data_IF_301150212478
#
_entry.id   IF_301150212478
#
_cell.length_a   1.000
_cell.length_b   1.000
_cell.length_c   1.000
_cell.angle_alpha   90.00
_cell.angle_beta   90.00
_cell.angle_gamma   90.00
#
_symmetry.space_group_name_H-M   'P 1'
#
loop_
_entity.id
_entity.type
_entity.pdbx_description
1 polymer ?
#
# COMPACT_ATOMS: atom_id res chain seq x y z
N UNK A 1 -9.24 -10.38 -12.46
CA UNK A 1 -9.21 -10.31 -11.27
C UNK A 1 -10.68 -9.85 -10.24
N UNK A 2 -11.04 -9.01 -11.47
CA UNK A 2 -12.70 -8.79 -11.67
C UNK A 2 -13.65 -10.09 -10.96
N UNK A 3 -13.17 -10.87 -12.10
CA UNK A 3 -13.84 -12.46 -11.87
C UNK A 3 -13.89 -13.17 -10.22
N UNK A 4 -12.82 -12.58 -9.11
CA UNK A 4 -12.82 -12.79 -8.08
C UNK A 4 -12.87 -12.45 -6.91
N UNK A 5 -13.95 -10.83 -7.31
CA UNK A 5 -14.78 -10.83 -6.45
C UNK A 5 -14.29 -9.59 -5.41
N UNK A 6 -13.13 -9.37 -5.73
CA UNK A 6 -12.45 -8.36 -4.59
C UNK A 6 -11.63 -7.21 -5.00
N UNK A 7 -11.54 -6.08 -4.23
CA UNK A 7 -10.51 -5.14 -4.70
C UNK A 7 -9.19 -5.07 -4.46
N UNK A 8 -8.47 -4.64 -5.93
CA UNK A 8 -6.95 -4.62 -5.60
C UNK A 8 -6.66 -3.54 -6.01
N UNK A 9 -5.63 -2.49 -5.33
CA UNK A 9 -4.97 -1.86 -5.53
C UNK A 9 -3.61 -1.49 -5.84
N UNK A 10 -2.84 -0.97 -6.34
CA UNK A 10 -1.04 -1.04 -6.72
C UNK A 10 -0.50 -0.50 -6.74
N UNK A 11 0.59 0.28 -6.09
CA UNK A 11 1.76 1.22 -6.13
C UNK A 11 2.95 0.95 -5.97
N UNK A 12 3.64 0.92 -7.29
CA UNK A 12 5.13 0.48 -7.82
C UNK A 12 5.05 -1.32 -7.42
N UNK A 13 6.13 -1.68 -6.44
CA UNK A 13 6.53 -2.70 -5.91
C UNK A 13 5.19 -3.51 -4.54
N UNK A 14 4.86 -2.59 -4.25
CA UNK A 14 3.30 -2.96 -3.15
C UNK A 14 1.72 -2.85 -3.68
N UNK A 15 1.18 -4.31 -3.49
CA UNK A 15 -0.13 -4.85 -4.16
C UNK A 15 -0.57 -5.05 -2.52
N UNK A 16 -1.80 -4.61 -2.95
CA UNK A 16 -3.44 -4.92 -1.39
C UNK A 16 -3.90 -5.62 -2.50
N UNK A 17 -4.78 -6.67 -2.10
CA UNK A 17 -5.51 -7.14 -2.56
C UNK A 17 -6.72 -7.05 -0.89
N UNK A 18 -7.86 -6.70 -1.48
CA UNK A 18 -9.01 -7.10 -0.08
C UNK A 18 -9.97 -8.46 -1.00
N UNK A 19 -10.55 -9.19 0.14
CA UNK A 19 -11.80 -10.02 -0.58
C UNK A 19 -12.35 -10.62 0.55
N UNK A 20 -13.79 -10.52 -0.23
CA UNK A 20 -14.86 -10.50 1.37
C UNK A 20 -14.70 -11.34 2.04
N UNK A 21 -14.28 -12.39 1.59
CA UNK A 21 -13.93 -14.34 2.02
C UNK A 21 -12.25 -14.64 2.03
N UNK A 22 -11.96 -15.76 3.35
CA UNK A 22 -10.57 -16.29 3.22
C UNK A 22 -9.87 -16.82 2.25
N UNK A 23 -11.32 -17.61 1.12
CA UNK A 23 -11.52 -18.26 0.36
C UNK A 23 -11.00 -17.41 -0.97
N UNK A 24 -12.02 -16.61 -1.05
CA UNK A 24 -11.55 -15.74 -2.31
C UNK A 24 -9.44 -14.97 -2.32
N UNK A 25 -9.79 -14.76 -0.78
CA UNK A 25 -8.32 -14.23 -0.71
C UNK A 25 -6.76 -15.29 -1.16
N UNK A 26 -7.47 -16.63 -0.80
CA UNK A 26 -6.67 -17.75 -1.01
C UNK A 26 -6.09 -17.88 -2.53
N UNK A 27 -7.17 -17.54 -3.31
CA UNK A 27 -7.58 -17.79 -4.57
C UNK A 27 -6.89 -16.82 -5.49
N UNK A 28 -7.00 -15.42 -5.12
CA UNK A 28 -6.29 -14.13 -5.09
C UNK A 28 -4.36 -14.62 -5.14
N UNK A 29 -4.46 -14.60 -3.60
CA UNK A 29 -2.73 -15.29 -3.81
C UNK A 29 -2.07 -15.87 -4.26
N UNK A 30 -2.67 -17.25 -4.47
CA UNK A 30 -2.01 -18.44 -5.55
C UNK A 30 -2.04 -18.09 -6.96
N UNK A 31 -3.49 -16.72 -7.09
CA UNK A 31 -3.11 -16.02 -8.64
C UNK A 31 -1.71 -15.29 -9.26
N UNK A 32 -1.59 -14.40 -7.94
CA UNK A 32 -0.61 -13.58 -7.66
C UNK A 32 1.04 -14.22 -7.67
N UNK A 33 0.98 -15.26 -7.25
CA UNK A 33 2.31 -16.01 -6.70
C UNK A 33 2.33 -16.56 -8.11
N UNK A 34 1.35 -17.30 -9.02
CA UNK A 34 1.99 -17.93 -10.59
C UNK A 34 2.37 -16.35 -11.48
N UNK A 35 1.82 -15.11 -11.69
CA UNK A 35 2.69 -14.31 -11.95
C UNK A 35 3.86 -13.99 -11.11
N UNK A 36 3.58 -14.00 -10.48
CA UNK A 36 5.46 -13.68 -9.67
C UNK A 36 6.43 -14.17 -10.07
N UNK A 37 6.41 -16.27 -10.19
CA UNK A 37 6.78 -17.08 -10.87
C UNK A 37 6.95 -16.79 -12.23
N UNK A 38 6.14 -16.70 -12.97
CA UNK A 38 6.13 -16.36 -14.56
C UNK A 38 7.08 -15.13 -14.85
N UNK A 39 6.78 -13.99 -13.91
CA UNK A 39 7.90 -12.76 -13.78
C UNK A 39 9.27 -13.06 -13.47
N UNK A 40 9.50 -14.49 -12.93
CA UNK A 40 10.65 -14.37 -11.75
C UNK A 40 10.99 -13.34 -10.75
N UNK A 41 10.10 -13.22 -10.26
CA UNK A 41 9.83 -11.84 -9.48
C UNK A 41 9.49 -12.82 -8.29
N UNK A 42 10.56 -12.23 -6.91
CA UNK A 42 10.56 -12.50 -5.25
C UNK A 42 9.94 -11.64 -4.43
N UNK A 43 8.89 -12.07 -3.51
CA UNK A 43 8.34 -11.12 -2.38
C UNK A 43 9.38 -11.24 -1.47
N UNK A 44 9.32 -10.18 -0.79
CA UNK A 44 9.58 -9.50 0.65
C UNK A 44 9.49 -10.43 1.82
N UNK A 45 10.06 -11.64 1.85
CA UNK A 45 9.42 -12.66 3.19
C UNK A 45 8.54 -11.45 4.69
N UNK A 46 9.48 -10.38 5.03
CA UNK A 46 9.20 -9.61 6.18
C UNK A 46 8.26 -8.71 5.54
N UNK A 47 7.59 -8.18 4.56
CA UNK A 47 6.98 -7.30 4.00
C UNK A 47 5.47 -7.77 3.99
N UNK A 48 5.26 -8.97 3.75
CA UNK A 48 3.71 -9.46 3.74
C UNK A 48 2.82 -8.95 4.76
N UNK A 49 2.25 -8.71 3.92
CA UNK A 49 0.56 -9.19 5.85
C UNK A 49 -0.27 -9.57 4.71
N UNK A 50 -0.66 -10.74 5.60
CA UNK A 50 -1.91 -11.49 5.50
C UNK A 50 -2.90 -11.50 6.46
N UNK A 51 -4.23 -10.76 6.89
CA UNK A 51 -5.00 -11.23 7.79
C UNK A 51 -6.17 -10.53 7.51
N UNK A 52 -7.02 -10.19 8.55
CA UNK A 52 -8.81 -9.88 8.28
C UNK A 52 -8.00 -8.23 8.32
N UNK A 53 -9.20 -7.24 7.89
CA UNK A 53 -8.56 -5.92 7.99
C UNK A 53 -8.68 -5.04 8.97
N UNK A 54 -9.69 -5.72 9.88
CA UNK A 54 -9.96 -5.61 11.04
C UNK A 54 -8.20 -5.69 12.18
N UNK A 55 -7.63 -6.32 11.92
CA UNK A 55 -6.44 -5.71 12.83
C UNK A 55 -5.55 -4.77 12.04
N UNK A 56 -5.83 -4.57 10.54
CA UNK A 56 -5.55 -3.14 9.79
C UNK A 56 -4.02 -2.99 9.20
N UNK A 57 -3.57 -2.60 8.29
CA UNK A 57 -2.68 -2.84 8.22
C UNK A 57 -2.13 -1.17 7.21
N UNK A 58 -0.57 -1.45 6.94
CA UNK A 58 -0.17 0.07 6.56
C UNK A 58 -0.23 0.07 5.13
N UNK A 59 -0.34 0.72 4.17
CA UNK A 59 -0.14 1.22 2.73
C UNK A 59 -0.23 2.61 2.80
N UNK A 60 1.15 2.67 2.20
CA UNK A 60 1.59 4.07 1.77
C UNK A 60 1.75 5.29 2.33
N UNK A 61 2.23 4.76 3.63
CA UNK A 61 1.95 6.01 4.88
C UNK A 61 0.58 6.24 5.39
N UNK A 62 -0.14 5.61 5.25
CA UNK A 62 -1.85 5.27 5.79
C UNK A 62 -1.81 4.01 6.48
N UNK A 63 -2.46 3.95 7.32
CA UNK A 63 -3.03 2.77 8.12
C UNK A 63 -4.54 2.80 7.99
N UNK A 64 -5.20 1.64 7.30
CA UNK A 64 -6.53 0.70 7.30
C UNK A 64 -6.63 0.27 7.93
N UNK A 65 -8.48 0.13 8.33
CA UNK A 65 -8.55 -0.94 9.34
C UNK A 65 -9.97 -0.61 9.29
N UNK A 66 -10.60 -1.25 9.99
CA UNK A 66 -12.19 -1.23 9.62
C UNK A 66 -12.78 -0.36 9.91
N UNK A 67 -12.01 0.71 10.88
CA UNK A 67 -12.80 1.07 11.31
C UNK A 67 -12.43 2.55 10.14
N UNK A 68 -11.55 2.63 9.40
CA UNK A 68 -11.51 3.50 8.26
C UNK A 68 -9.78 3.86 8.05
N UNK A 69 -9.68 5.12 7.21
CA UNK A 69 -8.16 5.94 7.11
C UNK A 69 -7.75 6.61 7.83
N UNK A 70 -6.68 6.10 8.52
CA UNK A 70 -5.92 7.36 9.48
C UNK A 70 -3.93 7.46 9.02
N UNK A 71 -3.06 7.74 10.03
CA UNK A 71 -1.86 7.82 9.08
C UNK A 71 -1.34 7.11 9.98
N UNK A 72 -0.34 6.44 9.30
CA UNK A 72 0.46 5.24 9.92
C UNK A 72 1.49 6.04 11.00
N UNK A 73 1.08 4.83 12.01
CA UNK A 73 2.49 5.50 13.16
C UNK A 73 3.82 5.45 12.82
N UNK A 74 4.43 5.14 12.05
CA UNK A 74 5.52 4.82 11.22
C UNK A 74 5.99 5.86 10.44
N UNK A 75 4.89 6.83 9.94
CA UNK A 75 4.61 8.11 9.24
C UNK A 75 4.93 9.05 9.91
N UNK A 76 4.40 9.06 11.03
CA UNK A 76 4.36 10.30 11.87
C UNK A 76 5.83 10.20 12.90
N UNK A 77 6.46 9.05 13.07
CA UNK A 77 7.59 8.81 13.86
C UNK A 77 8.76 9.43 12.70
N UNK A 78 8.55 9.37 11.62
CA UNK A 78 9.48 9.33 10.29
C UNK A 78 9.55 11.15 10.29
N UNK A 79 8.41 11.14 9.97
CA UNK A 79 8.22 13.09 10.21
C UNK A 79 8.66 13.60 11.53
N UNK A 80 8.87 13.50 12.63
CA UNK A 80 9.10 13.78 13.97
C UNK A 80 11.14 13.69 13.82
N UNK A 81 11.43 12.29 13.37
CA UNK A 81 12.51 12.09 13.58
C UNK A 81 13.15 12.94 12.01
N UNK A 82 12.47 13.33 11.16
CA UNK A 82 13.21 14.68 10.12
C UNK A 82 12.90 15.54 10.46
N UNK A 83 12.30 16.63 11.31
CA UNK A 83 12.39 17.40 12.17
C UNK A 83 13.22 17.45 13.16
N UNK A 84 13.90 16.81 13.85
CA UNK A 84 14.36 16.76 15.09
C UNK A 84 16.06 16.80 14.15
N UNK A 85 16.32 16.10 13.14
CA UNK A 85 17.51 16.04 11.97
C UNK A 85 17.66 17.37 11.60
N UNK A 86 16.27 18.00 11.15
CA UNK A 86 16.47 19.33 10.29
C UNK A 86 17.14 20.16 11.13
N UNK A 87 16.83 20.06 12.69
CA UNK A 87 17.38 21.35 13.96
C UNK A 87 18.26 20.78 14.41
N UNK A 88 19.23 19.58 14.43
CA UNK A 88 20.51 19.12 14.79
C UNK A 88 20.97 20.16 13.94
N UNK A 89 21.02 20.17 12.41
CA UNK A 89 21.49 20.19 11.45
C UNK A 89 21.69 21.91 10.75
N UNK A 90 20.93 23.19 12.06
CA UNK A 90 20.44 24.11 12.16
C UNK A 90 19.85 24.66 11.25
N UNK A 91 18.56 23.69 10.66
CA UNK A 91 18.16 24.44 9.78
C UNK A 91 17.23 25.63 10.51
N UNK A 92 17.11 26.63 9.87
CA UNK A 92 16.12 27.75 10.03
C UNK A 92 14.99 27.23 10.35
N UNK A 93 13.74 27.94 11.11
CA UNK A 93 12.63 28.06 10.93
C UNK A 93 11.88 27.65 10.06
N UNK A 94 11.87 28.70 9.17
CA UNK A 94 11.05 28.71 7.95
C UNK A 94 11.20 27.33 7.01
N UNK A 95 12.54 26.75 7.18
CA UNK A 95 12.70 25.54 6.64
C UNK A 95 12.49 24.52 6.74
N UNK A 96 12.14 24.33 8.03
CA UNK A 96 11.49 23.29 9.06
C UNK A 96 9.87 23.80 8.59
N UNK A 97 9.28 24.79 9.09
CA UNK A 97 7.95 24.75 8.73
C UNK A 97 7.46 24.41 7.04
N UNK A 98 8.24 25.33 6.34
CA UNK A 98 8.27 24.56 4.45
C UNK A 98 8.00 22.91 4.85
N UNK A 99 8.83 22.32 5.29
CA UNK A 99 8.79 20.86 5.43
C UNK A 99 7.38 20.42 5.75
N UNK A 100 6.86 20.91 6.94
CA UNK A 100 5.67 20.59 8.06
C UNK A 100 4.68 20.76 6.85
N UNK A 101 4.37 21.95 6.20
CA UNK A 101 3.60 22.09 5.34
C UNK A 101 3.31 21.33 4.26
N UNK A 102 4.40 21.09 3.32
CA UNK A 102 4.51 19.94 2.99
C UNK A 102 4.11 18.30 2.89
N UNK A 103 4.74 18.22 4.29
CA UNK A 103 4.17 16.93 4.53
C UNK A 103 2.90 16.75 5.07
N UNK A 104 2.13 17.78 5.48
CA UNK A 104 1.02 18.15 5.57
C UNK A 104 -0.10 18.25 4.52
N UNK A 105 0.44 18.46 3.42
CA UNK A 105 -0.29 18.69 2.28
C UNK A 105 -0.53 17.57 1.63
N UNK A 106 0.83 16.09 1.46
CA UNK A 106 0.81 15.00 1.53
C UNK A 106 -0.05 14.48 1.62
N UNK A 107 -0.24 14.67 3.33
CA UNK A 107 -0.77 13.84 4.22
C UNK A 107 -2.48 13.68 3.58
N UNK A 108 -3.10 15.30 3.72
CA UNK A 108 -4.15 15.46 3.51
C UNK A 108 -4.56 14.82 2.09
N UNK A 109 -3.98 15.16 0.38
CA UNK A 109 -4.52 14.52 -0.21
C UNK A 109 -4.52 13.14 -0.24
N UNK A 110 -4.59 11.84 0.96
CA UNK A 110 -4.73 10.48 1.07
C UNK A 110 -5.90 10.34 2.00
N UNK A 111 -6.01 11.82 2.73
CA UNK A 111 -7.34 11.55 4.07
C UNK A 111 -8.69 12.02 3.42
N UNK A 112 -7.94 13.27 2.54
CA UNK A 112 -9.38 14.34 2.79
C UNK A 112 -10.61 13.44 1.48
N UNK A 113 -10.20 12.13 0.93
CA UNK A 113 -10.96 11.74 -0.17
C UNK A 113 -12.02 10.55 0.01
N UNK A 114 -12.19 9.97 1.60
CA UNK A 114 -12.34 8.93 1.77
C UNK A 114 -13.03 8.63 3.30
N UNK A 115 -14.31 9.25 3.72
CA UNK A 115 -14.50 9.83 4.63
C UNK A 115 -15.92 8.37 4.33
N UNK A 116 -16.02 8.75 3.24
CA UNK A 116 -17.60 8.19 3.19
C UNK A 116 -17.94 6.88 2.40
N UNK A 117 -16.97 5.82 2.89
CA UNK A 117 -16.90 3.88 2.12
C UNK A 117 -16.73 3.20 2.81
N UNK A 118 -16.72 3.18 3.83
CA UNK A 118 -15.96 2.38 4.91
C UNK A 118 -17.16 0.98 5.42
N UNK A 119 -18.32 1.00 4.59
CA UNK A 119 -19.06 0.01 5.28
C UNK A 119 -18.99 -1.58 5.03
N UNK A 120 -18.27 -1.60 3.77
CA UNK A 120 -17.43 -3.10 3.26
C UNK A 120 -16.90 -3.57 3.67
N UNK A 121 -15.19 -3.13 4.61
CA UNK A 121 -14.28 -2.97 5.02
C UNK A 121 -14.30 -3.71 6.66
N UNK A 122 -15.88 -4.05 7.23
CA UNK A 122 -15.67 -4.52 8.39
C UNK A 122 -15.46 -6.21 8.45
N UNK A 123 -15.78 -6.91 7.40
CA UNK A 123 -15.72 -8.79 7.27
C UNK A 123 -14.74 -8.75 6.23
N UNK A 124 -13.77 -7.89 5.53
CA UNK A 124 -12.99 -8.52 4.50
C UNK A 124 -11.53 -8.51 4.91
N UNK A 125 -10.64 -9.81 4.32
CA UNK A 125 -9.51 -9.96 4.49
C UNK A 125 -8.64 -9.44 3.38
N UNK A 126 -7.54 -8.82 3.95
CA UNK A 126 -6.50 -8.13 3.29
C UNK A 126 -4.89 -9.35 3.13
N UNK A 127 -4.58 -9.13 1.84
CA UNK A 127 -3.01 -9.41 1.48
C UNK A 127 -2.91 -7.73 0.78
N UNK A 128 -1.27 -7.48 2.03
CA UNK A 128 -0.29 -6.46 1.16
C UNK A 128 1.05 -7.18 1.01
N UNK A 129 1.21 -7.40 -0.40
CA UNK A 129 2.25 -8.10 -0.50
C UNK A 129 3.51 -7.06 -0.82
N UNK A 130 4.91 -7.14 -0.86
CA UNK A 130 5.86 -6.41 -1.18
C UNK A 130 6.68 -7.23 -1.93
N UNK A 131 6.93 -6.73 -3.45
CA UNK A 131 7.99 -6.98 -4.00
C UNK A 131 9.38 -6.58 -4.05
N UNK A 132 10.37 -7.68 -4.90
CA UNK A 132 11.70 -7.30 -5.04
C UNK A 132 11.56 -6.55 -6.26
N UNK A 133 12.00 -4.97 -6.36
CA UNK A 133 12.71 -5.08 -8.02
C UNK A 133 13.94 -5.26 -7.89
N UNK A 134 14.12 -6.46 -8.55
CA UNK A 134 15.10 -7.45 -9.20
C UNK A 134 15.38 -6.20 -10.29
N UNK A 135 16.42 -5.59 -10.40
CA UNK A 135 16.66 -4.68 -11.92
C UNK A 135 16.60 -6.05 -13.29
N UNK A 136 15.53 -5.89 -13.81
CA UNK A 136 15.31 -6.88 -15.12
C UNK A 136 14.30 -6.06 -15.72
N UNK A 137 14.27 -4.81 -16.18
CA UNK A 137 12.87 -4.84 -17.54
C UNK A 137 11.77 -4.29 -17.18
N UNK A 138 11.85 -3.19 -16.53
CA UNK A 138 10.41 -2.64 -16.77
C UNK A 138 9.94 -2.35 -18.30
N UNK A 139 9.89 -2.66 -19.15
CA UNK A 139 9.62 -3.03 -20.39
C UNK A 139 8.08 -4.40 -20.93
N UNK A 140 8.47 -5.19 -19.77
CA UNK A 140 7.92 -6.21 -20.01
C UNK A 140 6.41 -6.30 -19.35
N UNK A 141 6.37 -5.89 -18.38
CA UNK A 141 5.25 -5.93 -17.54
C UNK A 141 3.87 -5.44 -17.85
N UNK A 142 4.29 -4.24 -18.69
CA UNK A 142 2.98 -3.29 -19.99
C UNK A 142 2.81 -4.08 -21.07
N UNK A 143 3.75 -4.85 -21.62
CA UNK A 143 3.21 -5.82 -22.97
C UNK A 143 2.30 -6.89 -22.31
N UNK A 144 1.98 -7.35 -21.42
CA UNK A 144 1.25 -8.25 -21.30
C UNK A 144 -0.19 -8.05 -20.48
N UNK A 145 -0.16 -7.34 -20.04
CA UNK A 145 -1.63 -6.39 -19.51
C UNK A 145 -2.54 -5.57 -20.65
N UNK A 146 -1.84 -5.95 -21.65
CA UNK A 146 -2.87 -4.87 -22.94
C UNK A 146 -3.32 -5.63 -24.25
N UNK A 147 -3.42 -7.59 -23.83
CA UNK A 147 -3.47 -8.53 -24.52
C UNK A 147 -4.66 -9.77 -23.83
N UNK A 148 -6.00 -8.62 -23.81
CA UNK A 148 -7.15 -9.34 -23.23
C UNK A 148 -8.01 -8.68 -23.23
N UNK A 149 -8.08 -8.59 -25.12
CA UNK A 149 -9.96 -8.36 -25.23
C UNK A 149 -9.54 -8.28 -27.43
N UNK A 150 -10.61 -9.77 -27.36
CA UNK A 150 -10.66 -10.27 -28.86
C UNK A 150 -10.95 -11.41 -27.73
#
# INVERSE_FOLDING_TARGET
MAELGGFSARFMDVVVILAPTRWKLRKAIKAVNQVMNDLQVEKHPDKTFIGPIARGFDFLGYFFCGQGLRIAKKTIERMLDKISRLDEQGADVIRIEKYVRRWWQWVKGGVDGLVDSVSFLNTAYVVCVRFWMVFCSVSLIMAHLKTGNG
#
